data_IF_885797951474
#
_entry.id   IF_885797951474
#
_cell.length_a   1.000
_cell.length_b   1.000
_cell.length_c   1.000
_cell.angle_alpha   90.00
_cell.angle_beta   90.00
_cell.angle_gamma   90.00
#
_symmetry.space_group_name_H-M   'P 1'
#
loop_
_entity.id
_entity.type
_entity.pdbx_description
1 polymer ?
#
# COMPACT_ATOMS: atom_id res chain seq x y z
N UNK A 1 -18.22 -1.20 -24.65
CA UNK A 1 -16.46 -1.24 -23.84
C UNK A 1 -16.98 -1.54 -22.61
N UNK A 2 -17.38 -2.90 -21.88
CA UNK A 2 -17.78 -3.23 -20.31
C UNK A 2 -16.33 -3.08 -20.20
N UNK A 3 -16.13 -2.16 -19.39
CA UNK A 3 -14.65 -2.24 -18.89
C UNK A 3 -15.02 -3.52 -17.44
N UNK A 4 -13.99 -4.44 -16.98
CA UNK A 4 -14.16 -5.71 -16.33
C UNK A 4 -13.67 -5.22 -15.18
N UNK A 5 -14.47 -4.19 -13.97
CA UNK A 5 -13.73 -4.14 -12.76
C UNK A 5 -13.68 -5.38 -12.08
N UNK A 6 -13.19 -5.43 -10.68
CA UNK A 6 -12.42 -6.47 -9.94
C UNK A 6 -13.81 -6.50 -9.13
N UNK A 7 -14.34 -7.75 -9.09
CA UNK A 7 -15.72 -7.97 -7.95
C UNK A 7 -15.27 -8.64 -7.01
N UNK A 8 -16.12 -8.94 -6.24
CA UNK A 8 -15.52 -8.96 -4.81
C UNK A 8 -15.30 -10.54 -4.61
N UNK A 9 -15.14 -11.34 -5.87
CA UNK A 9 -14.50 -12.53 -5.15
C UNK A 9 -13.37 -12.47 -5.43
N UNK A 10 -12.86 -11.73 -6.51
CA UNK A 10 -11.15 -11.79 -7.16
C UNK A 10 -10.68 -11.04 -5.77
N UNK A 11 -11.43 -10.06 -5.10
CA UNK A 11 -10.82 -9.29 -4.85
C UNK A 11 -10.78 -9.57 -3.15
N UNK A 12 -11.56 -10.05 -2.73
CA UNK A 12 -11.28 -11.11 -1.99
C UNK A 12 -10.25 -12.61 -1.93
N UNK A 13 -9.79 -12.84 -2.51
CA UNK A 13 -8.96 -13.76 -3.26
C UNK A 13 -7.45 -12.78 -3.55
N UNK A 14 -7.33 -11.39 -3.86
CA UNK A 14 -6.17 -11.03 -3.35
C UNK A 14 -5.87 -10.63 -1.83
N UNK A 15 -7.19 -9.89 -1.28
CA UNK A 15 -6.41 -9.74 0.56
C UNK A 15 -6.30 -11.23 0.86
N UNK A 16 -6.52 -12.53 0.57
CA UNK A 16 -6.01 -13.69 1.28
C UNK A 16 -4.52 -13.99 1.16
N UNK A 17 -4.25 -13.36 -0.48
CA UNK A 17 -3.04 -13.59 -0.83
C UNK A 17 -1.70 -12.56 -0.22
N UNK A 18 -2.46 -11.30 0.11
CA UNK A 18 -1.80 -10.23 0.51
C UNK A 18 -1.88 -10.39 2.06
N UNK A 19 -2.73 -11.12 2.62
CA UNK A 19 -2.80 -11.42 3.95
C UNK A 19 -3.42 -10.24 4.93
N UNK A 20 -4.06 -9.53 3.84
CA UNK A 20 -5.28 -7.98 4.45
C UNK A 20 -6.59 -8.17 4.39
N UNK A 21 -7.07 -7.43 4.79
CA UNK A 21 -8.91 -7.19 4.59
C UNK A 21 -9.14 -6.22 3.41
N UNK A 22 -10.82 -6.66 2.72
CA UNK A 22 -10.87 -5.99 1.82
C UNK A 22 -11.58 -4.80 2.72
N UNK A 23 -11.61 -3.51 2.39
CA UNK A 23 -12.04 -2.43 2.92
C UNK A 23 -13.06 -2.17 2.18
N UNK A 24 -12.69 -2.20 0.66
CA UNK A 24 -14.17 -1.87 0.04
C UNK A 24 -13.61 -2.34 -1.46
N UNK A 25 -14.18 -2.66 -2.09
CA UNK A 25 -14.95 -3.98 -3.64
C UNK A 25 -15.98 -3.79 -4.93
N UNK A 26 -16.23 -2.33 -4.70
CA UNK A 26 -17.26 -1.42 -5.32
C UNK A 26 -16.42 -0.14 -5.29
N UNK A 27 -16.48 0.88 -6.28
CA UNK A 27 -16.11 -0.01 -7.52
C UNK A 27 -14.73 0.02 -8.14
N UNK A 28 -13.65 0.18 -6.74
CA UNK A 28 -12.33 -0.40 -6.63
C UNK A 28 -12.01 -1.34 -5.55
N UNK A 29 -11.51 -2.51 -5.99
CA UNK A 29 -11.13 -3.20 -4.60
C UNK A 29 -9.65 -2.40 -3.77
N UNK A 30 -9.86 -2.40 -2.66
CA UNK A 30 -8.91 -2.03 -1.70
C UNK A 30 -8.73 -2.60 -1.03
N UNK A 31 -7.25 -3.21 -0.51
CA UNK A 31 -6.97 -4.23 0.12
C UNK A 31 -6.46 -3.87 1.23
N UNK A 32 -6.32 -3.43 2.57
CA UNK A 32 -5.72 -3.14 3.77
C UNK A 32 -5.13 -4.17 4.87
N UNK A 33 -3.73 -3.60 5.00
CA UNK A 33 -3.58 -5.03 6.21
C UNK A 33 -2.59 -3.66 7.42
N UNK A 34 -2.86 -3.98 8.44
CA UNK A 34 -1.79 -2.90 9.15
C UNK A 34 -0.49 -3.80 9.36
N UNK A 35 0.97 -2.72 9.57
CA UNK A 35 1.93 -2.58 9.56
C UNK A 35 2.42 -3.08 11.27
N UNK A 36 2.58 -4.32 11.73
CA UNK A 36 3.30 -4.29 13.23
C UNK A 36 4.54 -3.32 13.32
N UNK A 37 4.16 -2.56 13.72
CA UNK A 37 5.65 -1.58 14.15
C UNK A 37 5.44 -0.71 15.57
N UNK A 38 6.16 -0.82 16.25
CA UNK A 38 5.59 0.08 17.97
C UNK A 38 6.25 0.91 17.93
N UNK A 39 5.43 2.01 17.03
CA UNK A 39 5.13 3.44 16.63
C UNK A 39 4.45 4.35 18.00
N UNK A 40 5.46 5.53 18.16
CA UNK A 40 4.77 6.90 18.80
C UNK A 40 4.39 8.17 18.19
N UNK A 41 3.87 8.64 18.12
CA UNK A 41 3.32 9.73 17.72
C UNK A 41 3.28 11.02 19.08
N UNK A 42 4.13 11.92 18.89
CA UNK A 42 4.00 12.88 20.18
C UNK A 42 4.11 12.20 21.56
N UNK A 43 5.24 11.22 21.39
CA UNK A 43 5.24 10.30 22.63
C UNK A 43 4.11 9.52 23.06
N UNK A 44 2.87 9.27 22.12
CA UNK A 44 1.85 8.51 22.25
C UNK A 44 2.00 7.33 21.06
N UNK A 45 1.71 6.12 21.83
CA UNK A 45 1.00 5.38 20.84
C UNK A 45 0.33 4.77 20.08
N UNK A 46 0.44 4.94 18.85
CA UNK A 46 -0.46 4.67 17.77
C UNK A 46 -0.32 3.45 17.33
N UNK A 47 -1.55 3.04 17.12
CA UNK A 47 -2.40 1.71 16.29
C UNK A 47 -3.31 1.89 15.18
N UNK A 48 -3.40 3.61 14.92
CA UNK A 48 -3.98 4.29 14.36
C UNK A 48 -3.87 3.47 12.16
N UNK A 49 -4.96 2.98 11.44
CA UNK A 49 -4.72 2.56 10.12
C UNK A 49 -3.78 3.85 9.64
N UNK A 50 -4.05 5.16 10.05
CA UNK A 50 -3.56 5.90 9.16
C UNK A 50 -1.81 6.36 9.40
N UNK A 51 -1.23 5.71 10.52
CA UNK A 51 0.09 5.33 10.78
C UNK A 51 0.36 4.39 10.71
N UNK A 52 -0.32 3.07 10.35
CA UNK A 52 0.46 1.91 10.13
C UNK A 52 0.12 1.31 9.04
N UNK A 53 -0.07 2.21 7.24
CA UNK A 53 -0.83 1.50 6.64
C UNK A 53 0.02 0.24 5.71
N UNK A 54 -0.43 -0.98 5.64
CA UNK A 54 -0.35 -1.13 3.89
C UNK A 54 -1.53 -1.60 2.94
N UNK A 55 -1.68 -0.75 2.20
CA UNK A 55 -2.62 -0.72 1.07
C UNK A 55 -2.38 -0.62 0.07
N UNK A 56 -3.20 -1.77 -0.61
CA UNK A 56 -3.28 -1.42 -2.61
C UNK A 56 -4.40 -1.76 -2.54
N UNK A 57 -4.97 -0.63 -3.76
CA UNK A 57 -6.05 -0.42 -4.84
C UNK A 57 -5.66 -0.73 -5.81
N UNK A 58 -6.87 -1.60 -6.39
CA UNK A 58 -6.41 -1.87 -7.65
C UNK A 58 -7.71 -1.67 -8.23
N UNK A 59 -8.09 -1.40 -9.38
CA UNK A 59 -8.78 -0.79 -10.80
C UNK A 59 -8.65 -1.48 -12.27
N UNK A 60 -9.74 -1.85 -12.91
CA UNK A 60 -9.15 -2.49 -14.19
C UNK A 60 -8.26 -3.71 -14.68
N UNK A 61 -8.43 -4.30 -13.28
CA UNK A 61 -7.32 -5.50 -13.19
C UNK A 61 -6.08 -5.22 -12.95
N UNK A 62 -5.34 -4.08 -12.56
CA UNK A 62 -3.91 -3.91 -12.04
C UNK A 62 -4.16 -2.90 -10.98
N UNK A 63 -2.77 -3.15 -10.18
CA UNK A 63 -2.94 -2.42 -8.97
C UNK A 63 -2.50 -0.81 -9.77
N UNK A 64 -3.62 -0.21 -9.45
CA UNK A 64 -3.21 1.19 -9.71
C UNK A 64 -2.12 2.10 -8.55
N UNK A 65 -2.62 1.68 -7.16
CA UNK A 65 -2.29 2.78 -6.19
C UNK A 65 -1.79 1.51 -5.05
N UNK A 66 -0.34 1.84 -4.48
CA UNK A 66 -0.37 1.01 -3.38
C UNK A 66 0.60 2.12 -2.25
N UNK A 67 0.38 2.02 -0.81
CA UNK A 67 1.11 2.82 0.10
C UNK A 67 1.43 1.62 1.22
N UNK A 68 2.55 1.55 1.82
CA UNK A 68 3.25 0.93 2.49
C UNK A 68 4.14 2.04 3.73
N UNK A 69 3.65 1.96 4.84
CA UNK A 69 4.39 2.32 6.01
C UNK A 69 5.93 1.87 6.55
N UNK A 70 6.76 2.27 6.41
CA UNK A 70 8.40 1.70 6.33
C UNK A 70 9.40 1.90 7.72
N UNK A 71 9.97 1.16 8.23
CA UNK A 71 11.20 1.95 8.83
C UNK A 71 12.34 2.45 8.33
N UNK A 72 12.79 3.53 8.32
CA UNK A 72 14.11 4.07 7.66
C UNK A 72 15.04 3.10 7.13
N UNK A 73 15.27 1.86 7.85
CA UNK A 73 16.19 0.96 7.40
C UNK A 73 15.46 -0.08 6.70
N UNK A 74 14.16 0.13 6.09
CA UNK A 74 13.32 -0.92 5.00
C UNK A 74 13.11 -0.26 3.76
N UNK A 75 13.66 1.12 3.75
CA UNK A 75 13.55 1.85 2.20
C UNK A 75 13.86 1.45 1.01
N UNK A 76 15.80 1.03 1.46
CA UNK A 76 16.25 0.83 0.10
C UNK A 76 16.04 -0.73 -0.45
N UNK A 77 15.84 -1.85 1.00
CA UNK A 77 15.14 -2.88 0.57
C UNK A 77 13.91 -2.69 0.39
N UNK A 78 12.88 -1.99 0.04
CA UNK A 78 11.56 -2.07 -0.49
C UNK A 78 11.92 -1.69 -2.01
N UNK A 79 12.47 -0.50 -2.17
CA UNK A 79 13.08 0.30 -3.26
C UNK A 79 13.32 -0.75 -4.24
N UNK A 80 14.62 -1.50 -3.86
CA UNK A 80 14.87 -2.89 -4.88
C UNK A 80 13.77 -4.02 -5.15
N UNK A 81 13.63 -4.44 -4.07
CA UNK A 81 12.25 -5.53 -3.86
C UNK A 81 11.05 -5.09 -4.94
N UNK A 82 11.04 -3.78 -4.94
CA UNK A 82 9.65 -2.98 -6.43
C UNK A 82 10.06 -3.04 -7.25
N UNK A 83 11.52 -2.53 -8.03
CA UNK A 83 12.17 -2.33 -9.00
C UNK A 83 12.28 -3.83 -9.28
N UNK A 84 12.70 -4.90 -9.29
CA UNK A 84 13.06 -6.23 -9.38
C UNK A 84 11.44 -7.07 -9.97
N UNK A 85 10.26 -6.17 -9.56
CA UNK A 85 9.22 -6.83 -9.90
C UNK A 85 8.65 -5.51 -10.67
N UNK A 86 9.26 -4.73 -11.60
CA UNK A 86 8.43 -3.34 -12.36
C UNK A 86 7.46 -2.66 -11.64
N UNK A 87 7.77 -2.73 -10.60
CA UNK A 87 6.51 -1.75 -9.78
C UNK A 87 7.48 -0.05 -9.80
N UNK A 88 6.80 0.70 -9.80
CA UNK A 88 7.09 2.03 -9.93
C UNK A 88 6.97 2.96 -8.64
N UNK A 89 7.58 3.65 -7.66
CA UNK A 89 7.91 3.99 -6.86
C UNK A 89 7.49 5.67 -7.06
N UNK A 90 6.29 5.52 -6.70
CA UNK A 90 5.64 7.47 -6.89
C UNK A 90 5.68 8.73 -6.24
N UNK A 91 5.43 7.78 -5.15
CA UNK A 91 6.22 8.87 -4.23
C UNK A 91 6.90 8.70 -2.89
N UNK A 92 7.79 9.07 -1.84
CA UNK A 92 8.34 8.92 -0.58
C UNK A 92 8.43 9.78 0.28
N UNK A 93 8.34 10.08 1.58
CA UNK A 93 7.63 11.20 2.23
C UNK A 93 7.65 10.76 3.57
N UNK A 94 7.08 11.15 4.47
CA UNK A 94 6.58 11.29 5.97
C UNK A 94 5.61 11.61 6.31
N UNK A 95 5.00 10.90 6.99
CA UNK A 95 2.87 11.67 7.54
C UNK A 95 3.36 12.86 8.73
N UNK A 96 4.35 12.25 9.85
CA UNK A 96 4.15 12.77 11.08
C UNK A 96 5.87 13.31 11.48
N UNK A 97 5.43 14.50 12.11
CA UNK A 97 6.59 14.77 13.25
C UNK A 97 6.64 14.34 14.48
N UNK A 98 7.75 14.41 15.29
CA UNK A 98 7.89 13.52 16.63
C UNK A 98 7.20 12.54 16.54
N UNK A 99 7.88 11.37 15.73
CA UNK A 99 7.22 9.86 15.29
C UNK A 99 8.23 8.80 15.65
N UNK A 100 8.14 8.27 16.95
CA UNK A 100 9.51 6.97 17.08
C UNK A 100 9.23 5.51 16.83
N UNK A 101 9.39 4.83 15.95
CA UNK A 101 10.75 5.22 15.11
C UNK A 101 10.05 6.00 14.17
N UNK A 102 11.36 6.60 13.56
CA UNK A 102 10.85 7.28 12.31
C UNK A 102 10.08 6.30 11.25
N UNK A 103 8.62 7.23 10.93
CA UNK A 103 8.18 6.19 10.06
C UNK A 103 8.00 7.23 8.81
N UNK A 104 8.81 5.83 7.67
CA UNK A 104 8.24 6.91 6.32
C UNK A 104 7.29 6.07 5.07
N UNK A 105 7.00 6.68 4.43
CA UNK A 105 5.71 5.95 3.63
C UNK A 105 6.42 6.34 2.34
N UNK A 106 5.82 4.81 1.38
CA UNK A 106 6.23 4.78 0.25
C UNK A 106 4.64 4.61 -0.79
N UNK A 107 4.25 5.34 -1.53
CA UNK A 107 3.71 5.03 -2.87
C UNK A 107 4.51 4.38 -3.77
N UNK A 108 3.33 3.10 -4.41
CA UNK A 108 4.06 2.36 -5.59
C UNK A 108 2.76 2.18 -6.32
N UNK A 109 3.00 1.75 -7.72
CA UNK A 109 2.00 1.48 -8.60
C UNK A 109 2.71 0.67 -9.83
N UNK A 110 1.71 -0.40 -10.99
CA UNK A 110 2.26 -0.60 -11.54
C UNK A 110 2.85 0.26 -13.14
N UNK A 111 3.61 -0.08 -13.12
CA UNK A 111 3.82 0.71 -14.43
C UNK A 111 2.96 0.64 -15.57
N UNK A 112 2.22 2.00 -15.89
CA UNK A 112 0.88 1.34 -17.05
C UNK A 112 1.62 1.33 -18.73
N UNK A 113 1.79 0.33 -18.87
CA UNK A 113 2.49 0.53 -20.71
C UNK A 113 1.64 0.75 -21.81
N UNK A 114 0.81 1.70 -21.71
CA UNK A 114 0.11 2.11 -22.12
C UNK A 114 0.53 1.82 -23.88
N UNK A 115 -0.38 0.86 -24.54
CA UNK A 115 -0.85 0.86 -25.60
C UNK A 115 -2.29 1.75 -25.90
N UNK A 116 -1.39 3.22 -26.62
CA UNK A 116 -2.33 3.86 -27.74
C UNK A 116 -2.34 3.98 -28.53
#
# INVERSE_FOLDING_TARGET
MKGGGINLSTCQRLADIIGGEVIQSTPVCVIMRLRNIRATILGRRTRSPLALPFMLSFENNGLNLGESVLLQREVNPMLDALRKRGLIVTAFHNHWLFDEPRLMYMQLGECWNGSV
#
